data_IF_523629309323
#
_entry.id   IF_523629309323
#
_cell.length_a   1.000
_cell.length_b   1.000
_cell.length_c   1.000
_cell.angle_alpha   90.00
_cell.angle_beta   90.00
_cell.angle_gamma   90.00
#
_symmetry.space_group_name_H-M   'P 1'
#
loop_
_entity.id
_entity.type
_entity.pdbx_description
1 polymer ?
#
# COMPACT_ATOMS: atom_id res chain seq x y z
N UNK A 1 -11.07 -69.84 -41.90
CA UNK A 1 -11.64 -70.19 -39.98
C UNK A 1 -10.99 -68.30 -39.64
N UNK A 2 -12.13 -67.65 -39.31
CA UNK A 2 -12.41 -66.31 -39.00
C UNK A 2 -12.72 -66.40 -37.27
N UNK A 3 -11.68 -66.31 -36.39
CA UNK A 3 -12.62 -66.37 -35.15
C UNK A 3 -12.67 -64.73 -35.07
N UNK A 4 -13.15 -63.88 -34.86
CA UNK A 4 -13.46 -62.65 -34.19
C UNK A 4 -12.98 -62.61 -32.92
N UNK A 5 -12.34 -62.83 -32.15
CA UNK A 5 -11.95 -62.74 -30.91
C UNK A 5 -11.77 -60.92 -30.74
N UNK A 6 -13.56 -60.85 -30.38
CA UNK A 6 -13.87 -59.49 -29.92
C UNK A 6 -13.57 -59.47 -28.12
N UNK A 7 -12.51 -59.43 -27.77
CA UNK A 7 -11.96 -58.78 -26.29
C UNK A 7 -13.09 -57.59 -25.92
N UNK A 8 -14.42 -58.02 -25.53
CA UNK A 8 -14.94 -57.44 -24.75
C UNK A 8 -14.55 -57.24 -23.42
N UNK A 9 -13.66 -55.63 -23.54
CA UNK A 9 -13.34 -54.76 -22.33
C UNK A 9 -14.77 -54.12 -21.41
N UNK A 10 -15.42 -55.24 -20.22
CA UNK A 10 -16.17 -55.08 -19.29
C UNK A 10 -15.66 -53.55 -18.68
N UNK A 11 -16.52 -52.39 -18.97
CA UNK A 11 -16.39 -50.97 -18.26
C UNK A 11 -16.83 -52.05 -16.61
N UNK A 12 -15.45 -52.11 -15.51
CA UNK A 12 -16.28 -51.83 -13.75
C UNK A 12 -16.90 -50.74 -13.69
N UNK A 13 -17.72 -50.81 -13.13
CA UNK A 13 -18.40 -49.46 -12.61
C UNK A 13 -17.99 -48.93 -11.12
N UNK A 14 -17.79 -48.79 -10.60
CA UNK A 14 -17.63 -47.39 -9.18
C UNK A 14 -18.70 -47.97 -8.11
N UNK A 15 -18.05 -48.56 -7.41
CA UNK A 15 -19.11 -49.15 -5.80
C UNK A 15 -19.37 -47.56 -5.27
N UNK A 16 -20.32 -47.32 -4.63
CA UNK A 16 -20.81 -46.52 -3.81
C UNK A 16 -19.78 -46.25 -2.83
N UNK A 17 -19.00 -46.87 -2.02
CA UNK A 17 -18.25 -46.88 -1.06
C UNK A 17 -16.69 -45.54 -1.87
N UNK A 18 -16.59 -46.23 -3.11
CA UNK A 18 -15.38 -45.79 -3.83
C UNK A 18 -15.90 -44.41 -4.11
N UNK A 19 -17.34 -43.86 -4.33
CA UNK A 19 -17.35 -42.50 -4.64
C UNK A 19 -17.71 -41.43 -3.72
N UNK A 20 -18.30 -42.32 -2.20
CA UNK A 20 -18.07 -41.30 -1.40
C UNK A 20 -16.53 -41.38 -0.52
N UNK A 21 -15.73 -42.72 -0.61
CA UNK A 21 -14.37 -42.13 -0.58
C UNK A 21 -13.84 -40.74 -1.47
N UNK A 22 -13.69 -40.84 -2.35
CA UNK A 22 -13.29 -40.03 -3.37
C UNK A 22 -13.51 -38.60 -2.99
N UNK A 23 -15.18 -38.41 -2.56
CA UNK A 23 -15.51 -37.25 -2.36
C UNK A 23 -15.26 -36.27 -1.24
N UNK A 24 -15.30 -37.62 -0.06
CA UNK A 24 -14.59 -36.83 0.90
C UNK A 24 -13.01 -36.41 1.12
N UNK A 25 -12.06 -37.35 -0.01
CA UNK A 25 -10.76 -36.52 0.12
C UNK A 25 -11.26 -34.91 -0.86
N UNK A 26 -12.05 -35.14 -1.99
CA UNK A 26 -11.65 -34.08 -2.69
C UNK A 26 -12.47 -32.94 -1.82
N UNK A 27 -13.49 -32.66 -0.78
CA UNK A 27 -14.45 -32.11 0.16
C UNK A 27 -13.04 -31.39 0.99
N UNK A 28 -12.30 -32.48 1.68
CA UNK A 28 -10.88 -31.76 2.90
C UNK A 28 -9.99 -31.35 1.74
N UNK A 29 -9.51 -31.80 0.44
CA UNK A 29 -8.86 -30.80 -0.45
C UNK A 29 -9.45 -29.70 -0.48
N UNK A 30 -10.31 -29.52 -1.24
CA UNK A 30 -11.31 -27.81 -1.30
C UNK A 30 -11.45 -27.18 -0.70
N UNK A 31 -11.53 -27.33 0.88
CA UNK A 31 -11.59 -26.35 2.03
C UNK A 31 -10.23 -25.46 2.03
N UNK A 32 -9.24 -27.21 2.14
CA UNK A 32 -7.48 -26.73 2.48
C UNK A 32 -7.40 -25.08 1.25
N UNK A 33 -7.68 -25.78 0.04
CA UNK A 33 -7.41 -24.59 -1.16
C UNK A 33 -8.21 -23.27 -0.57
N UNK A 34 -9.57 -23.29 -0.72
CA UNK A 34 -10.36 -22.12 -0.28
C UNK A 34 -9.90 -20.99 0.95
N UNK A 35 -8.87 -21.94 1.76
CA UNK A 35 -9.08 -20.99 2.84
C UNK A 35 -7.33 -20.56 2.83
N UNK A 36 -6.91 -20.98 1.58
CA UNK A 36 -5.35 -20.89 1.38
C UNK A 36 -5.56 -19.34 0.19
N UNK A 37 -6.29 -19.56 -0.83
CA UNK A 37 -6.86 -18.26 -1.39
C UNK A 37 -7.24 -17.61 -1.02
N UNK A 38 -8.19 -17.54 0.18
CA UNK A 38 -8.52 -16.48 0.72
C UNK A 38 -8.22 -15.76 1.21
N UNK A 39 -6.76 -16.85 2.52
CA UNK A 39 -5.36 -15.73 3.10
C UNK A 39 -4.74 -15.71 2.05
N UNK A 40 -4.43 -15.45 0.95
CA UNK A 40 -3.89 -15.10 -0.41
C UNK A 40 -4.55 -13.46 -0.72
N UNK A 41 -5.69 -13.89 -0.71
CA UNK A 41 -6.55 -12.46 -1.79
C UNK A 41 -6.34 -11.16 -0.72
N UNK A 42 -6.63 -11.95 0.76
CA UNK A 42 -6.57 -10.70 2.04
C UNK A 42 -4.82 -10.64 2.39
N UNK A 43 -3.83 -11.15 2.03
CA UNK A 43 -2.28 -10.65 2.10
C UNK A 43 -2.34 -9.48 0.82
N UNK A 44 -2.58 -10.17 -0.44
CA UNK A 44 -2.40 -9.17 -1.26
C UNK A 44 -3.32 -7.65 -1.09
N UNK A 45 -4.55 -7.71 -0.81
CA UNK A 45 -5.14 -6.55 -0.79
C UNK A 45 -4.05 -6.02 0.83
N UNK A 46 -3.79 -6.12 1.61
CA UNK A 46 -2.97 -5.41 2.62
C UNK A 46 -1.43 -4.89 2.00
N UNK A 47 -1.08 -5.65 1.32
CA UNK A 47 0.06 -5.32 0.48
C UNK A 47 -0.16 -4.10 -0.45
N UNK A 48 -0.92 -4.00 -1.33
CA UNK A 48 -1.55 -3.21 -2.63
C UNK A 48 -1.72 -2.03 -1.55
N UNK A 49 -2.51 -1.88 -0.61
CA UNK A 49 -2.97 -1.12 0.25
C UNK A 49 -1.46 0.15 1.34
N UNK A 50 -0.90 -1.19 1.78
CA UNK A 50 0.61 -0.58 2.03
C UNK A 50 1.62 -0.48 0.89
N UNK A 51 1.78 -0.52 -0.05
CA UNK A 51 2.11 0.26 -0.97
C UNK A 51 2.33 1.24 -1.72
N UNK A 52 0.74 1.51 -1.67
CA UNK A 52 -0.23 2.64 -2.00
C UNK A 52 0.28 4.11 -0.40
N UNK A 53 0.40 3.44 0.77
CA UNK A 53 0.78 4.99 1.90
C UNK A 53 2.02 4.61 1.42
N UNK A 54 3.09 3.96 1.34
CA UNK A 54 4.46 4.06 0.93
C UNK A 54 4.62 5.25 -0.11
N UNK A 55 3.64 4.96 -1.06
CA UNK A 55 4.27 5.82 -1.98
C UNK A 55 3.42 7.15 -2.03
N UNK A 56 2.26 7.52 -1.08
CA UNK A 56 2.26 9.20 -0.29
C UNK A 56 3.35 9.48 0.34
N UNK A 57 3.58 8.38 0.83
CA UNK A 57 4.73 8.83 2.40
C UNK A 57 6.25 9.26 1.44
N UNK A 58 6.45 8.46 0.44
CA UNK A 58 7.53 8.96 -0.49
C UNK A 58 7.24 10.68 -0.87
N UNK A 59 6.29 10.62 -1.92
CA UNK A 59 6.17 11.90 -2.14
C UNK A 59 6.51 13.36 -1.32
N UNK A 60 5.79 12.74 -0.05
CA UNK A 60 6.31 13.84 1.57
C UNK A 60 7.40 13.98 1.13
N UNK A 61 8.42 12.88 1.61
CA UNK A 61 9.57 12.94 1.60
C UNK A 61 9.89 13.71 0.28
N UNK A 62 9.92 13.27 -0.92
CA UNK A 62 10.19 13.85 -2.25
C UNK A 62 10.02 15.39 -2.11
N UNK A 63 9.30 16.44 -1.18
CA UNK A 63 9.25 17.36 -1.56
C UNK A 63 10.16 18.10 -0.73
N UNK A 64 10.45 17.73 0.37
CA UNK A 64 11.15 18.27 1.48
C UNK A 64 12.72 17.80 1.00
N UNK A 65 13.20 16.22 0.79
CA UNK A 65 14.32 16.07 0.19
C UNK A 65 15.42 16.55 -1.25
N UNK A 66 14.92 18.16 -1.40
CA UNK A 66 15.57 18.49 -2.46
C UNK A 66 17.27 19.25 -2.06
N UNK A 67 17.85 18.16 -3.03
CA UNK A 67 19.40 18.50 -3.36
C UNK A 67 19.83 19.78 -3.68
N UNK A 68 20.62 20.31 -3.25
CA UNK A 68 21.43 21.81 -3.25
C UNK A 68 22.06 21.44 -4.15
N UNK A 69 21.16 21.21 -5.67
CA UNK A 69 22.16 20.99 -6.85
C UNK A 69 22.32 22.12 -7.69
N UNK A 70 23.56 22.89 -7.68
CA UNK A 70 24.16 23.95 -8.65
C UNK A 70 22.73 25.31 -9.16
N UNK A 71 23.36 26.09 -8.29
CA UNK A 71 22.78 27.63 -8.64
C UNK A 71 21.42 27.66 -9.34
N UNK A 72 20.35 26.64 -9.10
CA UNK A 72 18.87 27.70 -9.50
C UNK A 72 18.20 26.68 -8.19
N UNK A 73 17.61 27.88 -7.16
CA UNK A 73 16.48 27.70 -6.14
C UNK A 73 15.22 27.04 -6.53
N UNK A 74 15.47 25.50 -7.14
CA UNK A 74 14.20 24.86 -7.82
C UNK A 74 13.63 24.24 -6.36
N UNK A 75 13.64 24.97 -5.04
CA UNK A 75 13.16 24.32 -3.92
C UNK A 75 11.80 23.98 -3.73
N UNK A 76 11.48 22.82 -4.16
CA UNK A 76 9.97 21.83 -4.72
C UNK A 76 8.94 22.12 -3.32
N UNK A 77 9.62 22.42 -2.16
CA UNK A 77 9.02 23.23 -1.11
C UNK A 77 9.65 24.69 -0.82
N UNK A 78 8.30 26.05 -1.03
CA UNK A 78 9.31 27.09 -0.43
C UNK A 78 9.52 27.80 1.27
N UNK A 79 10.61 28.71 1.55
CA UNK A 79 10.84 28.36 2.82
C UNK A 79 9.85 28.95 3.66
N UNK A 80 9.30 29.93 3.26
CA UNK A 80 7.53 30.04 3.67
C UNK A 80 6.74 29.01 4.13
N UNK A 81 6.75 28.13 3.41
CA UNK A 81 6.01 26.72 3.36
C UNK A 81 6.70 25.65 4.50
N UNK A 82 7.92 25.66 4.57
CA UNK A 82 9.15 24.93 4.93
C UNK A 82 8.72 24.78 6.83
N UNK A 83 8.87 26.91 6.74
CA UNK A 83 8.83 27.31 8.23
C UNK A 83 7.17 27.56 9.05
N UNK A 84 6.31 27.23 8.41
CA UNK A 84 4.87 26.65 8.52
C UNK A 84 4.94 25.55 8.88
N UNK A 85 5.79 24.56 8.58
CA UNK A 85 5.80 23.14 8.96
C UNK A 85 6.81 23.56 10.57
N UNK A 86 7.57 23.39 10.52
CA UNK A 86 9.17 23.73 10.96
C UNK A 86 7.56 25.09 12.87
N UNK A 87 7.16 25.68 12.35
CA UNK A 87 6.60 26.32 13.88
C UNK A 87 5.42 26.25 14.41
N UNK A 88 4.66 24.90 13.37
CA UNK A 88 3.22 24.67 14.02
C UNK A 88 3.46 23.04 14.77
N UNK A 89 4.68 22.41 14.40
CA UNK A 89 5.43 21.14 15.21
C UNK A 89 4.72 19.67 13.77
N UNK A 90 3.76 20.21 14.68
CA UNK A 90 2.61 18.51 13.73
C UNK A 90 1.89 19.02 13.05
N UNK A 91 1.33 19.18 11.71
CA UNK A 91 0.63 19.54 10.89
C UNK A 91 0.08 18.30 10.61
N UNK A 92 -1.40 17.90 9.96
CA UNK A 92 -2.13 16.90 9.54
C UNK A 92 -2.75 17.36 8.30
N UNK A 93 -2.72 16.75 7.22
CA UNK A 93 -3.63 17.05 6.10
C UNK A 93 -4.33 15.87 5.58
N UNK A 94 -5.48 16.20 5.28
CA UNK A 94 -6.39 14.93 4.76
C UNK A 94 -6.74 15.20 3.35
N UNK A 95 -6.59 13.78 2.24
CA UNK A 95 -6.43 13.88 1.22
C UNK A 95 -7.23 12.89 0.38
N UNK A 96 -7.72 12.45 -0.75
CA UNK A 96 -8.34 11.64 -1.19
C UNK A 96 -7.33 10.87 -2.61
N UNK A 97 -6.09 12.16 -2.75
CA UNK A 97 -5.43 11.37 -4.07
C UNK A 97 -4.36 11.72 -3.89
N UNK A 98 -3.01 11.38 -4.79
CA UNK A 98 -1.48 11.91 -4.75
C UNK A 98 -1.72 13.64 -4.89
N UNK A 99 -2.09 14.10 -5.72
CA UNK A 99 -2.24 15.36 -6.65
C UNK A 99 -2.50 16.48 -5.41
N UNK A 100 -3.82 16.30 -4.63
CA UNK A 100 -4.10 16.60 -3.69
C UNK A 100 -3.30 16.95 -2.59
N UNK A 101 -2.63 15.75 -1.94
CA UNK A 101 -1.54 15.81 -1.09
C UNK A 101 -0.28 16.83 -1.55
N UNK A 102 -0.13 16.61 -2.83
CA UNK A 102 1.04 17.28 -2.95
C UNK A 102 0.79 19.10 -3.16
N UNK A 103 -0.12 18.92 -3.58
CA UNK A 103 -0.83 20.81 -3.39
C UNK A 103 -1.13 21.39 -1.98
N UNK A 104 -1.42 20.58 -0.69
CA UNK A 104 -1.81 20.79 0.25
C UNK A 104 -0.83 21.11 0.98
N UNK A 105 0.59 20.07 0.61
CA UNK A 105 1.67 20.15 1.57
C UNK A 105 2.16 21.37 1.10
N UNK A 106 2.56 21.88 -0.22
CA UNK A 106 2.67 23.07 -1.00
C UNK A 106 2.11 24.53 -0.67
N UNK A 107 0.75 24.00 0.04
CA UNK A 107 0.00 25.58 0.19
C UNK A 107 -0.89 26.11 -0.82
N UNK A 108 -1.02 25.20 -2.26
CA UNK A 108 -1.51 25.78 -3.41
C UNK A 108 -3.14 25.03 -3.39
N UNK A 109 -3.40 24.28 -2.54
CA UNK A 109 -5.11 23.40 -2.89
C UNK A 109 -6.53 24.13 -2.44
N UNK A 110 -6.86 24.52 -3.54
CA UNK A 110 -7.98 25.15 -3.05
C UNK A 110 -9.80 24.32 -3.43
N UNK A 111 -9.37 23.55 -3.06
CA UNK A 111 -10.94 22.58 -2.79
C UNK A 111 -11.09 21.98 -1.38
N UNK A 112 -11.94 20.78 -1.47
CA UNK A 112 -12.34 20.17 -0.14
C UNK A 112 -11.61 19.66 -0.02
N UNK A 113 -11.60 19.30 1.82
CA UNK A 113 -10.48 18.48 2.58
C UNK A 113 -10.81 17.02 2.14
N UNK A 114 -10.23 16.28 1.60
CA UNK A 114 -10.47 14.40 1.11
C UNK A 114 -10.58 14.16 2.57
N UNK A 115 -11.26 12.93 2.56
CA UNK A 115 -11.86 12.16 3.88
C UNK A 115 -10.61 10.73 3.72
N UNK A 116 -9.93 10.38 2.25
CA UNK A 116 -9.84 8.53 2.67
C UNK A 116 -8.46 8.57 3.22
N UNK A 117 -7.59 9.77 3.34
CA UNK A 117 -6.12 9.58 3.87
C UNK A 117 -5.92 10.53 4.59
N UNK A 118 -5.26 10.23 5.63
CA UNK A 118 -4.25 11.32 6.72
C UNK A 118 -2.60 11.11 6.72
N UNK A 119 -2.20 12.46 6.25
CA UNK A 119 -0.80 12.52 6.03
C UNK A 119 -0.37 13.34 7.33
N UNK A 120 0.46 12.79 8.46
CA UNK A 120 0.96 13.52 9.73
C UNK A 120 2.59 13.98 9.41
N UNK A 121 2.73 15.02 9.45
CA UNK A 121 3.66 15.74 8.95
C UNK A 121 4.51 16.68 10.21
N UNK A 122 5.42 16.13 10.76
CA UNK A 122 6.13 16.98 11.46
C UNK A 122 7.60 17.53 11.45
N UNK A 123 8.43 18.82 11.25
CA UNK A 123 9.72 19.22 11.25
C UNK A 123 9.89 19.54 12.54
N UNK A 124 11.47 19.32 12.54
CA UNK A 124 12.21 19.46 13.96
C UNK A 124 13.34 19.84 13.89
N UNK A 125 14.14 21.04 14.07
CA UNK A 125 15.63 21.03 14.03
C UNK A 125 15.66 20.47 14.74
N UNK A 126 17.23 19.96 14.28
CA UNK A 126 18.14 18.95 15.73
C UNK A 126 19.58 19.77 15.28
N UNK A 127 19.96 20.08 14.44
CA UNK A 127 21.15 20.88 14.80
C UNK A 127 21.46 22.13 13.46
N UNK A 128 22.67 22.76 13.98
CA UNK A 128 22.33 23.76 13.20
C UNK A 128 22.46 23.54 11.45
N UNK A 129 21.44 24.00 11.09
CA UNK A 129 21.19 24.35 9.51
C UNK A 129 20.65 22.71 9.21
N UNK A 130 20.60 21.36 10.02
CA UNK A 130 20.03 20.43 9.72
C UNK A 130 18.42 19.92 10.74
N UNK A 131 17.65 19.82 9.62
CA UNK A 131 15.92 19.36 9.86
C UNK A 131 15.62 18.05 9.41
N UNK A 132 14.78 17.10 10.74
CA UNK A 132 14.03 16.41 10.21
C UNK A 132 13.09 16.63 10.30
N UNK A 133 12.57 15.61 9.13
CA UNK A 133 11.17 15.22 8.63
C UNK A 133 10.68 14.67 9.18
N UNK A 134 9.65 13.57 9.99
CA UNK A 134 9.14 13.00 9.58
C UNK A 134 7.08 13.48 8.81
N UNK A 135 7.22 11.73 8.35
CA UNK A 135 5.92 11.74 8.22
C UNK A 135 5.09 10.43 8.02
N UNK A 136 4.12 10.36 8.79
CA UNK A 136 3.35 9.31 9.00
C UNK A 136 1.58 9.23 7.62
N UNK A 137 1.54 8.56 6.79
CA UNK A 137 0.47 8.32 6.53
C UNK A 137 -0.49 6.91 6.39
N UNK A 138 -1.73 7.22 6.65
CA UNK A 138 -2.82 6.74 7.19
C UNK A 138 -3.47 6.90 5.94
N UNK A 139 -4.45 5.34 6.35
CA UNK A 139 -5.79 4.93 5.30
C UNK A 139 -6.21 5.07 6.32
N UNK A 140 -7.35 5.90 6.33
CA UNK A 140 -8.60 6.39 7.11
C UNK A 140 -9.51 5.27 7.42
N UNK A 141 -9.89 4.53 6.21
CA UNK A 141 -10.76 3.14 5.95
C UNK A 141 -10.40 2.17 6.58
N UNK A 142 -8.93 1.70 6.30
CA UNK A 142 -8.64 0.18 6.63
C UNK A 142 -7.20 0.68 7.51
N UNK A 143 -7.34 1.67 8.00
CA UNK A 143 -6.51 1.42 9.30
C UNK A 143 -5.06 1.11 9.30
N UNK A 144 -4.51 0.80 7.58
CA UNK A 144 -3.13 0.75 7.34
C UNK A 144 -2.32 2.27 7.32
N UNK A 145 -1.30 2.36 8.38
CA UNK A 145 -0.32 3.08 8.22
C UNK A 145 1.21 2.98 7.85
N UNK A 146 1.91 4.00 7.16
CA UNK A 146 3.19 4.00 7.13
C UNK A 146 3.94 4.81 7.35
N UNK A 147 4.68 5.27 8.15
CA UNK A 147 5.96 6.28 8.43
C UNK A 147 7.67 5.94 7.43
N UNK A 148 7.82 7.07 7.53
CA UNK A 148 9.33 7.33 6.92
C UNK A 148 9.59 8.61 7.72
N UNK A 149 11.14 8.78 7.72
CA UNK A 149 12.13 10.30 7.97
C UNK A 149 12.92 10.26 7.51
N UNK A 150 13.17 11.39 6.96
CA UNK A 150 14.74 11.98 6.33
C UNK A 150 15.36 13.20 7.22
N UNK A 151 16.00 13.44 6.55
CA UNK A 151 17.16 14.37 7.49
C UNK A 151 17.75 15.34 6.27
N UNK A 152 17.23 16.45 6.44
CA UNK A 152 17.64 17.89 5.09
C UNK A 152 18.46 18.67 6.07
N UNK A 153 19.35 19.37 4.82
CA UNK A 153 20.11 20.45 5.18
C UNK A 153 19.29 21.77 4.70
N UNK A 154 18.96 22.71 4.98
CA UNK A 154 18.68 24.23 4.70
C UNK A 154 19.84 25.30 4.73
#
# INVERSE_FOLDING_TARGET
MNSNMSSKNKKKGFTLVEIMAAMAIFLILSLSIGNLLTSSAKIENKSNNRLENINYVKAVMDIFDVKRGDGTDNETISNDRFNYFLNNGVVTISFDNMDELEKKILGTYTGTDGTTYSAIIKVSNKESNIYKVEATVKDNEKGNEVDKKIYISR
#
